data_IF_514599024101
#
_entry.id   IF_514599024101
#
_cell.length_a   1.000
_cell.length_b   1.000
_cell.length_c   1.000
_cell.angle_alpha   90.00
_cell.angle_beta   90.00
_cell.angle_gamma   90.00
#
_symmetry.space_group_name_H-M   'P 1'
#
loop_
_entity.id
_entity.type
_entity.pdbx_description
1 polymer ?
#
# COMPACT_ATOMS: atom_id res chain seq x y z
N UNK A 1 -12.98 -8.73 15.37
CA UNK A 1 -11.76 -8.57 14.10
C UNK A 1 -13.04 -8.19 12.63
N UNK A 2 -12.77 -7.00 12.14
CA UNK A 2 -13.57 -6.89 11.05
C UNK A 2 -12.55 -6.86 9.90
N UNK A 3 -13.54 -7.70 9.04
CA UNK A 3 -12.84 -7.43 7.79
C UNK A 3 -12.65 -6.64 6.64
N UNK A 4 -11.67 -5.28 7.08
CA UNK A 4 -11.22 -3.94 6.32
C UNK A 4 -11.50 -4.35 4.95
N UNK A 5 -10.31 -5.56 4.40
CA UNK A 5 -9.80 -5.64 2.64
C UNK A 5 -11.18 -6.58 1.90
N UNK A 6 -11.63 -7.51 2.25
CA UNK A 6 -13.05 -8.25 1.57
C UNK A 6 -13.68 -7.25 1.60
N UNK A 7 -13.83 -6.39 2.73
CA UNK A 7 -14.96 -5.31 2.74
C UNK A 7 -14.98 -4.37 1.42
N UNK A 8 -14.13 -3.47 1.72
CA UNK A 8 -13.48 -2.58 1.01
C UNK A 8 -13.49 -2.72 -0.34
N UNK A 9 -12.94 -4.47 -0.94
CA UNK A 9 -12.93 -4.92 -2.15
C UNK A 9 -14.25 -5.46 -2.56
N UNK A 10 -15.08 -5.54 -2.10
CA UNK A 10 -16.29 -5.97 -2.10
C UNK A 10 -17.12 -4.93 -2.40
N UNK A 11 -16.76 -4.17 -2.05
CA UNK A 11 -17.72 -2.46 -2.54
C UNK A 11 -17.14 -1.65 -3.15
N UNK A 12 -15.87 -1.93 -3.76
CA UNK A 12 -14.77 -1.10 -4.63
C UNK A 12 -15.82 0.13 -5.41
N UNK A 13 -16.71 -0.61 -6.15
CA UNK A 13 -17.32 -0.09 -7.24
C UNK A 13 -18.73 0.96 -6.94
N UNK A 14 -19.33 0.71 -5.44
CA UNK A 14 -20.04 1.21 -5.32
C UNK A 14 -19.84 3.04 -4.83
N UNK A 15 -21.38 3.47 -5.12
CA UNK A 15 -21.03 5.26 -5.26
C UNK A 15 -20.72 5.45 -3.68
N UNK A 16 -21.21 5.06 -2.49
CA UNK A 16 -20.53 5.78 -1.30
C UNK A 16 -18.77 5.55 -0.67
N UNK A 17 -18.45 4.17 -1.41
CA UNK A 17 -16.88 3.76 -1.41
C UNK A 17 -15.90 4.69 -2.30
N UNK A 18 -16.73 4.94 -3.58
CA UNK A 18 -15.81 6.17 -4.70
C UNK A 18 -16.13 7.86 -4.14
N UNK A 19 -17.17 8.27 -3.50
CA UNK A 19 -16.93 9.54 -3.18
C UNK A 19 -16.17 9.44 -2.38
N UNK A 20 -16.10 8.16 -1.02
CA UNK A 20 -15.46 9.21 0.02
C UNK A 20 -13.84 8.53 -0.49
N UNK A 21 -13.41 7.86 -1.42
CA UNK A 21 -11.64 8.27 -1.90
C UNK A 21 -11.72 9.17 -2.63
N UNK A 22 -12.96 9.78 -3.32
CA UNK A 22 -12.27 11.18 -4.05
C UNK A 22 -12.36 12.27 -2.99
N UNK A 23 -13.43 11.84 -2.08
CA UNK A 23 -13.41 13.20 -1.07
C UNK A 23 -11.45 12.82 -0.14
N UNK A 24 -11.31 11.40 0.05
CA UNK A 24 -9.67 11.30 0.73
C UNK A 24 -8.98 11.40 0.46
N UNK A 25 -8.62 10.91 -1.21
CA UNK A 25 -7.55 11.30 -1.59
C UNK A 25 -7.34 11.99 -2.88
N UNK A 26 -8.03 12.95 -3.34
CA UNK A 26 -8.65 13.54 -4.53
C UNK A 26 -8.85 12.85 -5.95
N UNK A 27 -8.98 11.41 -5.78
CA UNK A 27 -8.91 10.74 -7.04
C UNK A 27 -9.34 9.63 -6.14
N UNK A 28 -10.04 8.51 -7.10
CA UNK A 28 -10.00 7.15 -7.08
C UNK A 28 -9.23 6.23 -7.62
N UNK A 29 -8.28 5.42 -7.32
CA UNK A 29 -7.21 4.20 -7.41
C UNK A 29 -7.73 3.10 -6.84
N UNK A 30 -8.85 3.23 -5.93
CA UNK A 30 -9.37 1.92 -5.30
C UNK A 30 -8.30 1.89 -3.99
N UNK A 31 -7.55 2.73 -3.36
CA UNK A 31 -6.59 2.89 -2.50
C UNK A 31 -7.05 2.56 -1.42
N UNK A 32 -6.47 2.05 -0.30
CA UNK A 32 -7.05 1.85 1.62
C UNK A 32 -5.80 1.95 2.24
N UNK A 33 -4.78 2.76 1.86
CA UNK A 33 -3.35 3.25 2.15
C UNK A 33 -3.39 4.67 2.35
N UNK A 34 -2.25 5.23 2.92
CA UNK A 34 -1.81 6.63 3.55
C UNK A 34 -1.12 7.45 2.46
N UNK A 35 -1.18 7.12 1.41
CA UNK A 35 -0.05 7.80 0.54
C UNK A 35 -1.43 8.78 -0.11
N UNK A 36 -0.62 10.17 -0.18
CA UNK A 36 -1.52 11.45 -0.26
C UNK A 36 -1.18 11.49 -2.25
N UNK A 37 -1.94 12.33 -2.79
CA UNK A 37 -1.82 13.03 -4.45
C UNK A 37 -0.30 12.76 -4.57
N UNK A 38 -0.16 13.71 -3.73
CA UNK A 38 1.18 14.37 -4.01
C UNK A 38 2.62 13.08 -3.73
N UNK A 39 1.93 12.50 -3.03
CA UNK A 39 3.30 11.37 -3.07
C UNK A 39 2.94 10.45 -3.66
N UNK A 40 1.92 10.09 -4.30
CA UNK A 40 1.83 9.60 -5.21
C UNK A 40 2.25 9.41 -6.94
N UNK A 41 2.54 10.85 -7.11
CA UNK A 41 2.98 11.59 -8.14
C UNK A 41 5.02 11.77 -7.99
N UNK A 42 5.47 11.26 -6.84
CA UNK A 42 6.68 11.02 -6.64
C UNK A 42 7.24 9.55 -7.14
N UNK A 43 5.99 8.23 -6.47
CA UNK A 43 6.32 7.20 -6.81
C UNK A 43 7.19 6.83 -8.26
N UNK A 44 6.88 7.31 -9.05
CA UNK A 44 7.20 7.17 -10.53
C UNK A 44 8.60 7.60 -10.69
N UNK A 45 8.46 9.22 -10.17
CA UNK A 45 10.00 9.93 -10.21
C UNK A 45 11.48 9.46 -9.75
N UNK A 46 11.07 9.12 -8.12
CA UNK A 46 12.18 8.25 -7.35
C UNK A 46 12.64 7.12 -8.15
N UNK A 47 11.58 6.68 -8.72
CA UNK A 47 11.68 4.87 -9.60
C UNK A 47 12.41 5.10 -10.75
N UNK A 48 12.13 6.58 -11.83
CA UNK A 48 12.62 6.87 -12.49
C UNK A 48 11.92 6.06 -14.02
N UNK A 49 10.85 5.88 -13.49
CA UNK A 49 9.73 4.69 -14.42
C UNK A 49 9.74 5.58 -15.98
N UNK A 50 9.22 4.52 -16.99
CA UNK A 50 9.35 5.43 -18.32
C UNK A 50 8.64 4.46 -18.98
N UNK A 51 9.02 4.35 -20.35
CA UNK A 51 7.43 3.49 -21.67
C UNK A 51 8.35 1.90 -21.66
N UNK A 52 9.59 1.36 -21.15
CA UNK A 52 10.14 1.14 -21.12
C UNK A 52 10.41 0.04 -20.04
N UNK A 53 10.20 0.50 -18.90
CA UNK A 53 10.03 -0.37 -17.66
C UNK A 53 9.52 -1.45 -16.98
N UNK A 54 10.13 -2.42 -16.57
CA UNK A 54 9.26 -3.22 -16.31
C UNK A 54 9.15 -2.98 -14.64
N UNK A 55 8.14 -2.74 -13.61
CA UNK A 55 7.73 -3.21 -12.66
C UNK A 55 6.68 -3.83 -11.72
N UNK A 56 7.27 -4.42 -10.52
CA UNK A 56 6.53 -5.03 -9.82
C UNK A 56 5.42 -4.43 -8.69
N UNK A 57 4.54 -4.38 -8.48
CA UNK A 57 3.88 -3.87 -7.43
C UNK A 57 3.23 -4.89 -6.39
N UNK A 58 3.93 -4.77 -5.06
CA UNK A 58 3.44 -5.83 -4.23
C UNK A 58 2.13 -4.96 -3.21
N UNK A 59 0.84 -5.96 -3.38
CA UNK A 59 -0.06 -5.41 -2.39
C UNK A 59 -0.29 -3.79 -3.32
N UNK A 60 -1.19 -5.12 -4.53
CA UNK A 60 -1.91 -4.01 -6.14
C UNK A 60 -3.24 -3.45 -5.36
N UNK A 61 -3.93 -4.35 -4.34
CA UNK A 61 -5.34 -4.16 -4.50
C UNK A 61 -6.45 -4.39 -5.75
N UNK A 62 -7.15 -3.23 -5.28
CA UNK A 62 -7.84 -3.41 -6.95
C UNK A 62 -7.21 -2.84 -8.48
N UNK A 63 -5.21 -2.46 -8.07
CA UNK A 63 -5.32 -2.39 -9.38
C UNK A 63 -5.09 -1.15 -9.70
N UNK A 64 -5.86 -0.06 -9.16
CA UNK A 64 -6.07 1.21 -9.83
C UNK A 64 -4.94 2.05 -10.37
N UNK A 65 -3.91 2.09 -9.20
CA UNK A 65 -2.68 2.69 -9.44
C UNK A 65 -1.72 2.26 -10.53
N UNK A 66 -1.43 0.78 -10.22
CA UNK A 66 -0.74 0.19 -11.24
C UNK A 66 -1.15 0.91 -13.30
N UNK A 67 -2.61 0.50 -13.34
CA UNK A 67 -3.61 0.91 -14.23
C UNK A 67 -3.27 2.74 -14.61
N UNK A 68 -3.10 3.53 -13.59
CA UNK A 68 -2.83 4.46 -13.59
C UNK A 68 -1.39 4.81 -14.26
N UNK A 69 -0.71 4.10 -13.68
CA UNK A 69 0.85 4.28 -14.17
C UNK A 69 0.97 3.47 -15.63
N UNK A 70 0.87 3.00 -15.89
CA UNK A 70 0.72 2.24 -17.43
C UNK A 70 0.30 2.93 -18.18
N UNK A 71 -1.48 3.66 -17.96
CA UNK A 71 -1.50 4.73 -18.89
C UNK A 71 -0.74 5.73 -18.96
N UNK A 72 -0.64 6.10 -18.25
CA UNK A 72 0.05 7.25 -18.16
C UNK A 72 1.57 7.08 -18.53
N UNK A 73 2.42 6.50 -18.32
CA UNK A 73 3.63 6.22 -18.52
C UNK A 73 3.91 5.39 -19.54
N UNK A 74 3.45 4.16 -20.04
CA UNK A 74 3.36 3.30 -20.56
C UNK A 74 4.18 2.21 -20.45
N UNK A 75 4.53 2.15 -19.19
CA UNK A 75 5.40 1.15 -18.65
C UNK A 75 4.20 -0.38 -18.43
N UNK A 76 5.19 -1.65 -17.92
CA UNK A 76 4.85 -3.19 -18.10
C UNK A 76 4.56 -2.96 -16.87
N UNK A 77 3.45 -2.93 -16.24
CA UNK A 77 3.04 -3.66 -14.77
C UNK A 77 2.69 -5.03 -14.80
N UNK A 78 3.42 -5.80 -13.46
CA UNK A 78 2.85 -7.02 -12.40
C UNK A 78 2.36 -6.55 -11.47
N UNK A 79 0.81 -6.57 -11.40
CA UNK A 79 0.80 -5.77 -9.53
C UNK A 79 0.58 -7.58 -9.06
N UNK A 80 0.75 -7.77 -7.88
CA UNK A 80 -0.03 -8.70 -7.30
C UNK A 80 0.15 -8.84 -5.64
N UNK A 81 -1.06 -9.05 -5.13
CA UNK A 81 -1.82 -8.74 -4.24
C UNK A 81 -2.29 -10.65 -3.47
N UNK A 82 -2.71 -10.89 -1.76
CA UNK A 82 -3.27 -12.06 -1.47
C UNK A 82 -4.29 -12.00 -1.65
N UNK A 83 -4.98 -10.76 -1.63
CA UNK A 83 -6.40 -10.73 -1.46
C UNK A 83 -7.18 -10.78 -2.95
N UNK A 84 -8.20 -12.34 -2.83
CA UNK A 84 -9.06 -12.55 -4.29
C UNK A 84 -9.92 -11.59 -4.85
N UNK A 85 -10.17 -11.04 -3.97
CA UNK A 85 -11.25 -9.81 -4.30
C UNK A 85 -11.15 -8.41 -5.45
N UNK A 86 -9.63 -8.46 -4.90
CA UNK A 86 -9.09 -7.18 -4.85
C UNK A 86 -8.32 -7.71 -6.38
N UNK A 87 -7.69 -8.67 -6.28
CA UNK A 87 -7.10 -9.10 -7.62
C UNK A 87 -8.17 -9.42 -8.95
N UNK A 88 -9.54 -9.78 -8.85
CA UNK A 88 -10.63 -10.16 -9.44
C UNK A 88 -10.86 -9.07 -10.10
N UNK A 89 -11.09 -8.05 -8.84
CA UNK A 89 -11.51 -6.60 -9.27
C UNK A 89 -10.37 -5.55 -10.89
N UNK A 90 -9.22 -6.07 -9.97
CA UNK A 90 -8.09 -5.14 -11.06
C UNK A 90 -8.04 -5.64 -12.15
N UNK A 91 -8.36 -7.04 -12.44
CA UNK A 91 -8.11 -7.81 -13.68
C UNK A 91 -8.97 -7.44 -14.56
N UNK A 92 -10.59 -7.31 -14.19
CA UNK A 92 -12.04 -6.82 -14.48
C UNK A 92 -11.37 -5.31 -15.06
N UNK A 93 -10.88 -4.52 -14.59
CA UNK A 93 -10.79 -3.00 -14.84
C UNK A 93 -9.56 -2.99 -15.75
N UNK A 94 -8.47 -3.25 -15.71
CA UNK A 94 -7.64 -3.90 -17.09
C UNK A 94 -8.24 -4.02 -17.97
N UNK A 95 -9.26 -4.80 -18.16
CA UNK A 95 -9.62 -5.06 -19.35
C UNK A 95 -11.06 -3.98 -19.55
N UNK A 96 -11.22 -3.56 -18.92
CA UNK A 96 -12.54 -3.05 -19.08
C UNK A 96 -12.00 -1.43 -19.62
N UNK A 97 -10.38 -1.09 -19.34
CA UNK A 97 -9.90 0.03 -19.88
C UNK A 97 -8.67 0.24 -20.81
N UNK A 98 -8.57 -1.62 -21.55
CA UNK A 98 -8.06 -2.06 -22.41
C UNK A 98 -6.50 -1.95 -22.23
N UNK A 99 -6.27 -2.06 -20.80
CA UNK A 99 -4.36 -2.06 -20.80
C UNK A 99 -4.37 -3.80 -20.00
N UNK A 100 -4.82 -4.26 -20.00
CA UNK A 100 -4.43 -6.01 -20.12
C UNK A 100 -3.10 -6.41 -20.82
N UNK A 101 -2.96 -5.64 -21.72
CA UNK A 101 -1.56 -5.76 -22.37
C UNK A 101 -0.59 -5.51 -21.61
N UNK A 102 -0.68 -4.57 -20.95
CA UNK A 102 0.37 -3.96 -20.24
C UNK A 102 0.32 -4.09 -18.69
N UNK A 103 -0.46 -4.49 -18.49
CA UNK A 103 -1.14 -4.80 -16.90
C UNK A 103 -1.47 -5.64 -16.13
N UNK A 104 -0.47 -7.33 -15.88
CA UNK A 104 -1.36 -8.43 -14.98
C UNK A 104 -1.09 -8.30 -14.10
N UNK A 105 -2.89 -8.41 -13.41
CA UNK A 105 -2.71 -9.24 -11.78
C UNK A 105 -2.33 -10.66 -11.27
N UNK A 106 -2.20 -10.69 -10.48
CA UNK A 106 -1.94 -12.02 -9.65
C UNK A 106 -1.73 -12.48 -8.46
N UNK A 107 -2.56 -12.88 -8.12
CA UNK A 107 -2.90 -13.35 -6.46
C UNK A 107 -2.05 -14.09 -5.95
N UNK A 108 -1.31 -13.56 -5.31
CA UNK A 108 -0.35 -14.47 -4.73
C UNK A 108 0.17 -13.75 -3.34
N UNK A 109 0.95 -15.09 -2.80
CA UNK A 109 1.15 -14.64 -1.12
C UNK A 109 3.21 -14.44 -0.83
N UNK A 110 3.28 -13.54 -0.91
CA UNK A 110 4.56 -12.53 -0.87
C UNK A 110 5.27 -12.97 0.01
N UNK A 111 5.04 -13.50 1.29
CA UNK A 111 5.80 -14.09 2.43
C UNK A 111 6.43 -15.32 2.06
N UNK A 112 6.16 -15.96 0.50
CA UNK A 112 7.14 -16.98 0.26
C UNK A 112 7.65 -16.55 -0.81
N UNK A 113 8.13 -17.71 -1.76
CA UNK A 113 9.13 -17.08 -2.79
C UNK A 113 7.88 -16.68 -3.86
N UNK A 114 8.61 -15.46 -4.12
CA UNK A 114 8.37 -14.83 -5.70
C UNK A 114 8.18 -15.54 -6.64
N UNK A 115 7.16 -16.00 -7.49
CA UNK A 115 7.09 -16.73 -8.83
C UNK A 115 7.63 -16.26 -9.88
N UNK A 116 8.70 -15.12 -10.22
CA UNK A 116 9.53 -14.86 -11.06
C UNK A 116 10.77 -14.73 -10.86
N UNK A 117 11.32 -14.78 -12.30
CA UNK A 117 12.81 -14.76 -12.29
C UNK A 117 13.84 -14.21 -11.60
N UNK A 118 15.49 -14.17 -11.69
CA UNK A 118 16.11 -13.08 -10.94
C UNK A 118 16.37 -12.16 -12.22
N UNK A 119 16.48 -10.88 -11.96
CA UNK A 119 16.21 -10.09 -12.46
C UNK A 119 15.39 -9.85 -13.74
N UNK A 120 14.62 -9.15 -13.44
CA UNK A 120 13.03 -9.20 -13.76
C UNK A 120 12.85 -7.92 -13.77
N UNK A 121 12.56 -6.89 -13.10
CA UNK A 121 12.07 -5.87 -12.89
C UNK A 121 13.47 -4.65 -12.92
N UNK A 122 12.56 -3.39 -13.41
CA UNK A 122 13.66 -2.45 -13.73
C UNK A 122 13.02 -1.79 -11.92
N UNK A 123 12.01 -1.46 -11.38
CA UNK A 123 11.49 -1.02 -9.96
C UNK A 123 10.34 -2.14 -9.64
N UNK A 124 10.86 -2.19 -7.98
CA UNK A 124 9.51 -2.75 -7.50
C UNK A 124 9.06 -1.59 -6.33
N UNK A 125 7.52 -1.31 -6.55
CA UNK A 125 7.15 -0.91 -5.12
C UNK A 125 6.30 -1.29 -4.55
N UNK A 126 5.73 -0.68 -3.55
CA UNK A 126 4.46 -1.23 -2.37
C UNK A 126 4.30 -0.23 -1.18
N UNK A 127 2.64 0.03 -1.49
CA UNK A 127 2.18 1.46 -0.40
C UNK A 127 1.71 0.87 0.75
N UNK A 128 2.60 0.62 2.07
CA UNK A 128 1.48 0.53 3.32
C UNK A 128 0.62 -1.08 3.74
N UNK A 129 2.14 -1.84 2.35
CA UNK A 129 2.07 -3.55 2.63
C UNK A 129 2.67 -4.34 3.49
N UNK A 130 3.87 -3.83 3.59
CA UNK A 130 4.84 -4.48 3.97
C UNK A 130 4.59 -4.96 5.58
N UNK A 131 4.07 -4.07 6.38
CA UNK A 131 4.22 -4.36 7.00
C UNK A 131 3.42 -5.15 7.57
N UNK A 132 2.43 -6.03 6.89
CA UNK A 132 1.05 -7.52 7.17
C UNK A 132 2.16 -8.34 6.76
N UNK A 133 3.15 -8.41 6.18
CA UNK A 133 3.96 -9.60 5.68
C UNK A 133 4.73 -10.53 6.59
N UNK A 134 4.72 -11.53 7.12
CA UNK A 134 5.61 -12.23 7.83
C UNK A 134 6.81 -12.75 7.11
N UNK A 135 8.10 -12.30 8.00
CA UNK A 135 9.44 -12.55 7.30
C UNK A 135 9.81 -11.74 6.54
N UNK A 136 10.00 -10.24 6.74
CA UNK A 136 10.17 -9.07 6.11
C UNK A 136 11.17 -9.03 5.70
N UNK A 137 12.59 -9.74 5.99
CA UNK A 137 13.64 -9.83 5.57
C UNK A 137 13.79 -10.98 4.51
N UNK A 138 12.83 -11.92 4.48
CA UNK A 138 12.61 -13.09 3.27
C UNK A 138 12.01 -12.05 1.81
N UNK A 139 11.16 -11.70 2.50
CA UNK A 139 10.66 -10.56 1.13
C UNK A 139 11.89 -9.87 0.88
N UNK A 140 12.08 -9.05 1.47
CA UNK A 140 12.97 -7.96 0.92
C UNK A 140 14.02 -8.62 0.11
N UNK A 141 14.82 -9.99 0.46
CA UNK A 141 15.95 -10.91 -0.04
C UNK A 141 15.21 -11.09 -1.30
N UNK A 142 14.06 -11.37 -1.39
CA UNK A 142 13.29 -12.04 -2.71
C UNK A 142 13.17 -10.75 -3.65
N UNK A 143 12.47 -9.93 -3.05
CA UNK A 143 12.56 -7.90 -4.26
C UNK A 143 13.98 -7.89 -4.36
N UNK A 144 14.95 -8.21 -4.17
CA UNK A 144 16.69 -8.07 -4.13
C UNK A 144 16.91 -9.07 -5.46
N UNK A 145 16.48 -9.90 -5.63
CA UNK A 145 16.67 -11.13 -6.37
C UNK A 145 15.92 -10.92 -7.78
N UNK A 146 14.73 -10.29 -7.53
CA UNK A 146 14.19 -10.13 -8.63
C UNK A 146 14.09 -9.13 -8.92
N UNK A 147 14.92 -7.70 -8.87
CA UNK A 147 15.54 -6.41 -9.59
C UNK A 147 16.86 -7.02 -9.90
N UNK A 148 16.27 -6.28 -11.03
CA UNK A 148 17.50 -5.85 -12.32
C UNK A 148 18.92 -5.08 -11.36
N UNK A 149 20.01 -5.37 -12.40
CA UNK A 149 21.28 -4.75 -11.58
C UNK A 149 20.43 -3.16 -12.16
N UNK A 150 21.00 -2.52 -10.75
CA UNK A 150 20.91 -0.94 -10.73
C UNK A 150 19.39 -0.78 -10.37
N UNK A 151 18.50 -1.41 -10.21
CA UNK A 151 16.48 -1.99 -9.78
C UNK A 151 17.03 -0.94 -8.77
N UNK A 152 15.46 -0.43 -8.77
CA UNK A 152 14.96 0.60 -7.57
C UNK A 152 13.67 -0.09 -6.41
N UNK A 153 13.85 0.26 -5.58
CA UNK A 153 12.58 -0.27 -4.18
C UNK A 153 12.51 0.86 -3.87
N UNK A 154 11.00 1.40 -3.53
CA UNK A 154 10.03 1.62 -2.65
C UNK A 154 9.09 1.16 -1.67
N UNK A 155 9.37 1.69 -0.97
CA UNK A 155 7.83 1.15 0.08
C UNK A 155 7.66 2.59 0.90
N UNK A 156 6.59 1.96 1.28
CA UNK A 156 6.08 2.86 2.88
C UNK A 156 5.41 2.02 3.82
N UNK A 157 6.06 2.34 5.12
CA UNK A 157 5.42 1.52 6.39
C UNK A 157 5.25 2.71 7.68
N UNK A 158 3.72 2.39 7.94
CA UNK A 158 3.28 2.97 8.75
C UNK A 158 3.17 2.52 10.37
N UNK A 159 4.00 1.67 10.49
CA UNK A 159 4.06 1.42 11.96
C UNK A 159 5.29 1.15 12.36
N UNK A 160 5.70 2.44 12.03
CA UNK A 160 7.11 2.67 12.97
C UNK A 160 6.83 3.34 14.36
N UNK A 161 7.66 2.90 15.12
CA UNK A 161 7.05 3.44 16.83
C UNK A 161 7.96 4.06 17.20
N UNK A 162 7.15 5.59 17.58
CA UNK A 162 7.89 6.43 17.45
C UNK A 162 7.53 7.18 18.81
N UNK A 163 6.85 6.85 19.53
CA UNK A 163 6.91 6.80 20.85
C UNK A 163 6.18 5.93 22.19
N UNK A 164 5.34 6.01 23.16
CA UNK A 164 4.51 5.29 23.95
C UNK A 164 3.28 4.82 23.19
N UNK A 165 3.41 4.08 22.94
CA UNK A 165 1.71 3.37 22.29
C UNK A 165 1.39 2.16 23.74
N UNK A 166 -0.11 1.93 24.14
CA UNK A 166 -0.55 1.31 25.39
C UNK A 166 -0.79 -0.19 24.66
N UNK A 167 -1.13 -1.19 25.03
CA UNK A 167 -1.42 -2.38 24.59
C UNK A 167 -2.96 -2.25 24.00
N UNK A 168 -3.68 -1.51 24.29
CA UNK A 168 -5.22 -1.14 23.74
C UNK A 168 -4.66 -0.46 22.54
N UNK A 169 -3.99 0.67 22.11
CA UNK A 169 -3.99 1.21 20.95
C UNK A 169 -2.98 0.53 20.17
N UNK A 170 -2.11 -0.58 20.58
CA UNK A 170 -1.76 -1.88 19.71
C UNK A 170 -2.71 -2.39 19.26
N UNK A 171 -3.65 -3.25 20.14
CA UNK A 171 -5.42 -4.04 19.95
C UNK A 171 -5.54 -3.35 18.59
N UNK A 172 -6.22 -1.99 19.01
CA UNK A 172 -7.22 -1.52 17.88
C UNK A 172 -6.41 -1.24 16.57
N UNK A 173 -4.95 -0.44 16.49
CA UNK A 173 -4.33 -0.83 15.32
C UNK A 173 -4.15 -1.81 14.20
N UNK A 174 -4.19 -3.09 15.62
CA UNK A 174 -3.85 -4.19 14.59
C UNK A 174 -5.42 -4.85 14.34
N UNK A 175 -6.33 -4.33 14.36
CA UNK A 175 -8.03 -4.59 14.76
C UNK A 175 -8.38 -5.30 12.81
N UNK A 176 -7.84 -4.95 12.25
CA UNK A 176 -8.10 -5.13 10.69
C UNK A 176 -6.94 -6.61 10.38
N UNK A 177 -6.03 -6.95 10.83
CA UNK A 177 -5.12 -7.63 10.76
C UNK A 177 -3.63 -8.14 11.43
N UNK A 178 -2.37 -9.14 10.53
CA UNK A 178 -1.57 -8.82 11.33
C UNK A 178 -0.40 -7.96 10.67
N UNK A 179 0.35 -7.03 11.48
CA UNK A 179 0.94 -6.08 11.60
C UNK A 179 2.20 -6.19 12.59
N UNK A 180 3.31 -6.13 11.53
CA UNK A 180 4.98 -5.46 12.12
C UNK A 180 4.79 -4.18 12.95
N UNK A 181 5.12 -4.29 14.10
CA UNK A 181 5.43 -2.56 14.68
C UNK A 181 7.19 -2.75 14.34
N UNK A 182 7.93 -1.76 13.79
CA UNK A 182 9.42 -1.99 14.28
C UNK A 182 9.67 -0.61 14.69
N UNK A 183 10.74 -0.49 15.31
CA UNK A 183 11.41 0.74 15.79
C UNK A 183 12.38 1.44 14.74
N UNK A 184 12.47 2.45 14.98
CA UNK A 184 13.09 3.24 13.82
C UNK A 184 14.40 2.92 13.51
N UNK A 185 14.67 2.60 12.34
CA UNK A 185 16.15 2.10 11.46
C UNK A 185 16.16 0.98 11.09
N UNK A 186 15.10 0.19 11.68
CA UNK A 186 14.82 -1.25 11.68
C UNK A 186 14.69 -1.78 9.99
N UNK A 187 13.88 -0.95 9.26
CA UNK A 187 13.66 -0.98 7.71
C UNK A 187 14.91 -0.99 6.84
N UNK A 188 15.97 0.10 7.12
CA UNK A 188 16.95 0.42 6.77
C UNK A 188 18.20 -0.82 7.07
N UNK A 189 18.26 -1.05 8.38
CA UNK A 189 19.14 -1.94 8.59
C UNK A 189 18.40 -3.44 7.29
N UNK A 190 17.37 -4.11 7.51
CA UNK A 190 17.00 -5.25 6.87
C UNK A 190 17.05 -5.08 5.15
N UNK A 191 16.59 -3.76 4.93
CA UNK A 191 17.21 -3.66 3.40
C UNK A 191 18.53 -3.70 3.08
N UNK A 192 19.41 -3.04 4.24
CA UNK A 192 21.05 -3.39 4.16
C UNK A 192 21.29 -4.64 3.96
N UNK A 193 20.67 -5.48 4.98
CA UNK A 193 21.09 -7.17 5.18
C UNK A 193 20.86 -7.74 3.96
N UNK A 194 19.02 -6.88 3.31
CA UNK A 194 19.12 -7.90 1.72
C UNK A 194 19.98 -7.53 0.74
N UNK A 195 20.98 -7.04 0.80
CA UNK A 195 21.78 -6.25 -0.12
C UNK A 195 21.77 -5.44 -0.71
N UNK A 196 20.71 -4.17 -0.34
CA UNK A 196 20.47 -3.18 -1.17
C UNK A 196 21.67 -2.04 -0.78
N UNK A 197 22.14 -1.17 -1.45
CA UNK A 197 23.41 -0.37 -1.25
C UNK A 197 22.86 0.80 -0.99
N UNK A 198 22.47 1.45 -1.47
CA UNK A 198 21.88 2.77 -1.18
C UNK A 198 20.27 2.76 -0.08
N UNK A 199 20.21 3.23 0.63
CA UNK A 199 18.94 3.25 1.29
C UNK A 199 18.84 4.37 2.46
N UNK A 200 17.86 5.18 1.77
CA UNK A 200 16.92 6.73 2.03
C UNK A 200 15.62 6.43 2.81
N UNK A 201 15.84 6.88 3.93
CA UNK A 201 13.91 7.16 4.67
C UNK A 201 13.80 8.78 4.31
N UNK A 202 12.72 8.40 4.21
CA UNK A 202 11.72 10.41 4.52
C UNK A 202 10.53 9.78 4.86
N UNK A 203 10.88 10.55 6.75
CA UNK A 203 9.08 11.02 6.88
C UNK A 203 8.20 11.75 6.49
N UNK A 204 7.17 10.54 6.03
CA UNK A 204 5.65 10.84 5.86
C UNK A 204 4.61 10.48 6.65
N UNK A 205 4.91 10.93 7.85
CA UNK A 205 3.86 10.58 9.16
C UNK A 205 2.99 11.35 9.05
N UNK A 206 3.08 12.98 8.42
CA UNK A 206 2.26 13.86 8.34
C UNK A 206 0.70 13.18 7.67
N UNK A 207 1.51 12.57 6.24
CA UNK A 207 0.36 12.08 5.24
C UNK A 207 -0.73 11.05 5.53
N UNK A 208 -0.26 9.97 6.60
CA UNK A 208 -1.30 9.41 7.25
C UNK A 208 -2.08 9.66 8.81
N UNK A 209 -1.58 11.00 8.87
CA UNK A 209 -2.00 11.76 10.05
C UNK A 209 -3.62 12.38 9.17
N UNK A 210 -3.02 13.07 7.50
CA UNK A 210 -4.26 13.81 6.58
C UNK A 210 -5.24 12.85 6.61
N UNK A 211 -4.28 11.65 6.10
CA UNK A 211 -5.10 11.18 5.40
C UNK A 211 -6.11 9.69 6.07
N UNK A 212 -5.64 9.88 7.32
CA UNK A 212 -6.84 9.51 8.29
C UNK A 212 -7.39 10.02 8.67
N UNK A 213 -7.87 11.52 9.19
CA UNK A 213 -8.41 12.49 9.13
C UNK A 213 -9.21 12.53 8.48
N UNK A 214 -9.32 12.87 7.13
CA UNK A 214 -9.79 13.12 6.02
C UNK A 214 -11.00 11.89 5.55
N UNK A 215 -10.51 10.54 5.43
CA UNK A 215 -11.06 9.20 5.31
C UNK A 215 -12.27 9.28 6.40
N UNK A 216 -11.45 9.17 7.77
CA UNK A 216 -12.52 9.36 8.99
C UNK A 216 -13.74 9.85 8.65
N UNK A 217 -13.62 11.48 8.30
CA UNK A 217 -14.65 12.96 8.30
C UNK A 217 -15.15 12.02 6.52
N UNK A 218 -14.78 11.75 5.94
CA UNK A 218 -15.41 11.03 4.58
C UNK A 218 -16.98 10.29 4.57
N UNK A 219 -15.92 9.82 5.40
CA UNK A 219 -17.34 8.23 5.96
C UNK A 219 -18.70 8.67 7.01
N UNK A 220 -17.90 9.61 7.92
CA UNK A 220 -19.42 10.21 8.55
C UNK A 220 -20.10 10.99 7.66
N UNK A 221 -19.65 11.63 7.55
CA UNK A 221 -20.51 12.46 6.07
C UNK A 221 -21.66 11.29 5.35
N UNK A 222 -21.14 10.29 5.17
CA UNK A 222 -22.01 8.89 4.39
C UNK A 222 -22.37 7.88 5.22
N UNK A 223 -22.49 7.92 6.72
CA UNK A 223 -22.57 7.44 7.55
C UNK A 223 -23.97 6.39 7.20
N UNK A 224 -24.98 7.25 6.79
CA UNK A 224 -26.21 6.21 6.55
C UNK A 224 -26.03 5.43 5.07
N UNK A 225 -25.47 5.62 3.89
CA UNK A 225 -25.31 4.46 3.23
C UNK A 225 -24.06 3.66 3.15
N UNK A 226 -23.17 4.14 3.95
CA UNK A 226 -22.45 3.25 4.38
C UNK A 226 -22.41 2.03 5.34
N UNK A 227 -23.65 2.29 6.35
CA UNK A 227 -23.97 1.39 7.05
C UNK A 227 -24.94 0.37 6.48
N UNK A 228 -26.02 1.07 5.56
CA UNK A 228 -26.41 0.29 4.72
C UNK A 228 -25.63 -1.03 3.67
N UNK A 229 -24.42 -0.74 3.16
CA UNK A 229 -23.67 -1.15 2.37
C UNK A 229 -22.43 -2.52 3.54
N UNK A 230 -22.33 -1.71 4.72
CA UNK A 230 -21.22 -2.60 5.72
C UNK A 230 -21.85 -3.35 6.81
N UNK A 231 -22.75 -2.79 6.97
CA UNK A 231 -23.35 -2.93 8.62
C UNK A 231 -22.83 -1.85 9.50
N UNK A 232 -23.48 -1.43 10.70
CA UNK A 232 -22.96 -0.77 11.70
C UNK A 232 -21.43 -1.23 12.44
N UNK A 233 -21.54 -2.77 12.92
CA UNK A 233 -19.87 -2.82 13.43
C UNK A 233 -19.10 -2.76 12.92
N UNK A 234 -18.78 -3.34 11.31
CA UNK A 234 -18.12 -2.95 10.16
C UNK A 234 -18.14 -1.37 10.58
N UNK A 235 -18.60 -0.30 10.06
CA UNK A 235 -18.72 1.14 9.80
C UNK A 235 -17.99 1.87 11.13
N UNK A 236 -18.56 1.36 12.51
CA UNK A 236 -17.91 1.82 13.94
C UNK A 236 -16.64 1.36 14.04
N UNK A 237 -16.21 0.03 13.74
CA UNK A 237 -14.63 -0.52 13.47
C UNK A 237 -14.06 0.50 13.00
N UNK A 238 -14.62 0.91 12.06
CA UNK A 238 -13.41 1.21 10.88
C UNK A 238 -13.15 2.71 11.59
N UNK A 239 -14.37 3.04 11.64
CA UNK A 239 -14.36 4.79 12.56
C UNK A 239 -13.04 4.64 13.14
N UNK A 240 -13.50 3.89 14.35
CA UNK A 240 -12.70 4.06 15.50
C UNK A 240 -10.90 3.37 15.26
N UNK A 241 -10.75 3.00 14.38
CA UNK A 241 -9.48 2.87 13.83
C UNK A 241 -9.24 3.63 12.83
N UNK A 242 -9.77 4.93 12.33
CA UNK A 242 -9.25 5.97 11.75
C UNK A 242 -9.08 7.03 12.57
N UNK A 243 -10.20 6.84 13.90
CA UNK A 243 -9.51 8.15 14.68
C UNK A 243 -8.31 7.45 15.44
N UNK A 244 -7.59 6.04 16.06
CA UNK A 244 -7.02 5.89 16.55
C UNK A 244 -5.70 5.85 15.42
N UNK A 245 -5.53 6.10 14.56
CA UNK A 245 -4.29 6.11 13.59
C UNK A 245 -3.90 7.51 13.28
N UNK A 246 -5.69 8.52 13.50
CA UNK A 246 -5.09 10.08 13.07
C UNK A 246 -4.48 10.15 14.56
N UNK A 247 -5.00 10.02 15.72
CA UNK A 247 -4.40 10.51 17.00
C UNK A 247 -2.58 10.04 17.33
N UNK A 248 -2.54 8.63 16.96
CA UNK A 248 -1.02 8.06 16.78
C UNK A 248 0.00 8.83 15.80
N UNK A 249 -0.42 9.07 14.98
CA UNK A 249 -0.01 9.64 13.76
C UNK A 249 0.77 11.04 13.95
N UNK A 250 -0.45 11.79 14.64
CA UNK A 250 -0.66 13.28 14.98
C UNK A 250 0.29 13.25 15.70
N UNK A 251 0.54 12.96 16.78
CA UNK A 251 1.19 12.69 18.14
C UNK A 251 2.31 12.29 17.71
N UNK A 252 2.53 11.92 16.71
CA UNK A 252 4.26 11.33 16.28
C UNK A 252 4.42 9.90 17.31
N UNK A 253 3.24 9.03 17.54
CA UNK A 253 3.44 7.53 18.59
C UNK A 253 3.83 7.01 17.47
N UNK A 254 3.46 6.73 16.54
CA UNK A 254 3.26 6.14 15.26
C UNK A 254 3.73 7.06 13.93
N UNK A 255 4.94 6.49 13.27
CA UNK A 255 5.49 6.86 12.63
C UNK A 255 5.06 6.52 11.07
N UNK A 256 4.78 6.81 9.77
CA UNK A 256 5.32 6.60 8.57
C UNK A 256 6.18 7.20 7.76
N UNK A 257 7.15 5.94 6.68
CA UNK A 257 8.22 6.32 6.46
C UNK A 257 8.23 5.76 4.98
N UNK A 258 8.44 7.00 4.01
CA UNK A 258 8.77 6.44 2.68
C UNK A 258 9.83 5.96 2.38
N UNK A 259 10.84 4.54 2.15
CA UNK A 259 11.91 3.61 2.24
C UNK A 259 12.03 3.71 0.13
N UNK A 260 13.13 4.00 0.09
CA UNK A 260 13.70 4.41 -1.16
C UNK A 260 15.32 3.19 -0.76
N UNK A 261 15.36 2.32 -1.89
CA UNK A 261 16.55 1.68 -1.88
C UNK A 261 17.00 1.20 -3.68
N UNK A 262 18.34 1.30 -3.70
CA UNK A 262 18.75 0.87 -5.12
C UNK A 262 19.73 -0.62 -4.89
N UNK A 263 19.63 -1.66 -5.91
CA UNK A 263 20.55 -2.60 -6.14
C UNK A 263 21.72 -2.47 -7.08
N UNK A 264 22.69 -3.06 -6.24
CA UNK A 264 23.97 -2.30 -7.29
C UNK A 264 23.97 -3.19 -8.61
N UNK A 265 24.69 -2.22 -9.09
CA UNK A 265 25.11 -2.71 -10.48
C UNK A 265 25.71 -3.84 -10.90
#
# INVERSE_FOLDING_TARGET
MFDLYNNAYGNSESDPYRHVRIETYGQDFGQTGWVTADESLKIPQLLELGPHSSVLEIGCGSGGYALHLAETLGCQIVGVDINKLGISGAKELARTQGLDSRVRFEQCDVSKKLPFDDATFDAVFSNDVLCHVPGRLDLLVEIFRVLKPSGRMLFSDALVIGGLISAEEIATRSSIGFYYFSPPGENERLLKQAGFSQVDATDTTENAAQISEKWHDAREKRKEDLVKAEGSPTFDGLQRFLSFVHSLTSERRLLRYLYFARKNS
#
